data_IF_182407521004
#
_entry.id   IF_182407521004
#
_cell.length_a   1.000
_cell.length_b   1.000
_cell.length_c   1.000
_cell.angle_alpha   90.00
_cell.angle_beta   90.00
_cell.angle_gamma   90.00
#
_symmetry.space_group_name_H-M   'P 1'
#
loop_
_entity.id
_entity.type
_entity.pdbx_description
1 polymer ?
#
# COMPACT_ATOMS: atom_id res chain seq x y z
N UNK A 1 -50.68 -4.87 -5.12
CA UNK A 1 -49.78 -3.94 -5.00
C UNK A 1 -49.07 -3.68 -3.43
N UNK A 2 -48.67 -4.72 -2.72
CA UNK A 2 -48.32 -4.47 -1.27
C UNK A 2 -47.79 -5.87 -0.88
N UNK A 3 -46.90 -6.40 -1.69
CA UNK A 3 -45.61 -7.43 -1.53
C UNK A 3 -44.37 -6.76 -2.48
N UNK A 4 -43.82 -5.45 -2.64
CA UNK A 4 -42.48 -5.28 -3.51
C UNK A 4 -41.78 -4.74 -2.59
N UNK A 5 -42.44 -3.49 -1.19
CA UNK A 5 -41.48 -2.72 -0.67
C UNK A 5 -41.14 -3.39 0.86
N UNK A 6 -40.97 -4.09 0.87
CA UNK A 6 -39.73 -5.33 1.60
C UNK A 6 -38.38 -5.28 1.59
N UNK A 7 -37.42 -5.27 0.36
CA UNK A 7 -36.29 -5.53 0.45
C UNK A 7 -35.13 -4.22 -0.20
N UNK A 8 -35.74 -3.22 1.12
CA UNK A 8 -34.58 -1.99 0.39
C UNK A 8 -34.21 -1.32 1.77
N UNK A 9 -33.80 -2.16 2.89
CA UNK A 9 -33.54 -1.17 4.19
C UNK A 9 -32.99 -2.51 4.70
N UNK A 10 -31.60 -2.97 4.30
CA UNK A 10 -30.91 -3.49 5.28
C UNK A 10 -29.80 -1.82 6.13
N UNK A 11 -30.59 -1.53 6.93
CA UNK A 11 -30.45 -0.97 8.16
C UNK A 11 -29.01 -0.96 8.73
N UNK A 12 -27.37 -0.56 7.86
CA UNK A 12 -26.75 -0.97 8.58
C UNK A 12 -26.49 -0.23 10.26
N UNK A 13 -27.00 -1.29 11.04
CA UNK A 13 -26.79 -0.46 12.71
C UNK A 13 -25.36 1.19 12.54
N UNK A 14 -26.15 2.07 12.50
CA UNK A 14 -25.05 3.08 13.08
C UNK A 14 -24.61 3.30 14.13
N UNK A 15 -24.30 1.91 15.08
CA UNK A 15 -24.11 1.39 16.64
C UNK A 15 -22.38 1.79 16.76
N UNK A 16 -22.25 3.37 16.73
CA UNK A 16 -21.11 3.80 17.08
C UNK A 16 -20.10 2.45 17.86
N UNK A 17 -19.35 1.66 17.39
CA UNK A 17 -18.17 0.93 17.66
C UNK A 17 -17.15 1.85 17.44
N UNK A 18 -16.79 3.22 18.41
CA UNK A 18 -15.76 3.67 19.16
C UNK A 18 -14.27 1.99 19.08
N UNK A 19 -13.72 2.19 18.54
CA UNK A 19 -12.62 1.06 18.39
C UNK A 19 -12.40 0.78 19.87
N UNK A 20 -12.43 -0.37 20.35
CA UNK A 20 -12.12 -1.15 21.45
C UNK A 20 -10.55 -0.67 21.22
N UNK A 21 -9.99 0.27 21.90
CA UNK A 21 -8.34 1.44 21.74
C UNK A 21 -7.74 0.48 20.78
N UNK A 22 -7.55 0.59 19.60
CA UNK A 22 -6.72 -0.14 18.60
C UNK A 22 -5.21 -0.39 19.78
N UNK A 23 -4.89 -1.12 19.94
CA UNK A 23 -4.00 -1.74 20.41
C UNK A 23 -2.59 -0.75 19.75
N UNK A 24 -1.65 -0.16 20.04
CA UNK A 24 -0.96 0.65 19.70
C UNK A 24 -0.31 0.25 18.39
N UNK A 25 -0.52 0.44 17.01
CA UNK A 25 -0.86 -0.21 15.89
C UNK A 25 0.85 0.28 15.52
N UNK A 26 1.62 -0.62 14.84
CA UNK A 26 2.53 -0.03 14.43
C UNK A 26 2.66 0.11 13.18
N UNK A 27 1.60 -0.34 12.53
CA UNK A 27 1.36 0.25 11.03
C UNK A 27 0.12 0.42 10.96
N UNK A 28 -0.21 1.39 10.23
CA UNK A 28 -1.53 1.96 9.60
C UNK A 28 -1.85 1.95 7.96
N UNK A 29 -2.68 1.44 7.28
CA UNK A 29 -2.73 0.73 6.39
C UNK A 29 -4.00 1.76 5.57
N UNK A 30 -3.95 2.51 4.74
CA UNK A 30 -4.85 3.40 4.19
C UNK A 30 -5.27 2.64 2.76
N UNK A 31 -6.51 2.05 3.36
CA UNK A 31 -7.00 0.71 2.09
C UNK A 31 -6.72 -0.60 2.14
N UNK A 32 -7.90 -1.06 1.99
CA UNK A 32 -7.89 -2.67 2.56
C UNK A 32 -8.66 -3.77 1.19
N UNK A 33 -7.81 -3.24 -0.18
CA UNK A 33 -8.39 -3.48 -1.17
C UNK A 33 -7.29 -4.69 -1.44
N UNK A 34 -6.55 -4.74 -2.66
CA UNK A 34 -5.98 -5.90 -3.26
C UNK A 34 -4.79 -5.74 -2.55
N UNK A 35 -4.03 -4.88 -2.74
CA UNK A 35 -2.41 -4.04 -2.13
C UNK A 35 -2.71 -4.43 -0.36
N UNK A 36 -3.46 -3.89 -0.21
CA UNK A 36 -3.87 -3.78 1.41
C UNK A 36 -3.59 -5.03 2.11
N UNK A 37 -4.53 -5.66 1.07
CA UNK A 37 -4.11 -7.39 1.84
C UNK A 37 -3.26 -8.11 1.69
N UNK A 38 -2.32 -7.80 0.38
CA UNK A 38 -1.16 -8.36 0.19
C UNK A 38 -0.11 -7.69 1.47
N UNK A 39 -0.17 -6.61 2.00
CA UNK A 39 0.47 -5.97 2.75
C UNK A 39 0.45 -6.47 4.24
N UNK A 40 -0.79 -6.41 4.74
CA UNK A 40 -1.09 -7.00 5.86
C UNK A 40 -0.59 -8.69 6.06
N UNK A 41 -0.73 -9.41 5.21
CA UNK A 41 -0.29 -10.73 5.18
C UNK A 41 0.75 -11.32 5.16
N UNK A 42 1.27 -9.73 5.15
CA UNK A 42 3.45 -9.91 5.00
C UNK A 42 3.57 -9.55 6.71
N UNK A 43 3.05 -8.51 6.68
CA UNK A 43 2.94 -8.39 7.90
C UNK A 43 2.94 -9.47 9.25
N UNK A 44 1.22 -9.75 9.09
CA UNK A 44 1.18 -11.15 9.94
C UNK A 44 1.81 -12.12 9.96
N UNK A 45 2.52 -12.36 9.21
CA UNK A 45 3.56 -13.51 9.02
C UNK A 45 5.11 -13.24 9.64
N UNK A 46 5.20 -12.29 10.07
CA UNK A 46 5.80 -11.33 11.24
C UNK A 46 5.45 -10.93 12.59
N UNK A 47 4.38 -11.08 12.64
CA UNK A 47 3.47 -10.49 13.94
C UNK A 47 3.66 -9.10 14.23
N UNK A 48 3.95 -8.47 13.07
CA UNK A 48 3.55 -6.73 13.25
C UNK A 48 2.18 -6.40 13.34
N UNK A 49 1.73 -5.38 14.27
CA UNK A 49 0.41 -5.12 14.38
C UNK A 49 -0.05 -4.23 13.96
N UNK A 50 -1.25 -4.41 13.12
CA UNK A 50 -1.56 -3.18 11.95
C UNK A 50 -2.90 -3.27 12.28
N UNK A 51 -3.33 -1.95 11.63
CA UNK A 51 -4.68 -1.03 11.08
C UNK A 51 -4.81 -0.85 10.03
N UNK A 52 -6.27 -1.13 9.63
CA UNK A 52 -6.67 -0.76 8.26
C UNK A 52 -7.91 0.09 8.28
N UNK A 53 -7.84 1.20 7.05
CA UNK A 53 -9.47 2.05 6.98
C UNK A 53 -9.69 1.75 5.49
N UNK A 54 -10.89 1.52 5.21
CA UNK A 54 -11.33 1.62 3.74
C UNK A 54 -12.69 1.86 3.86
N UNK A 55 -12.64 2.85 2.67
CA UNK A 55 -14.42 3.10 2.74
C UNK A 55 -15.21 2.06 2.06
N UNK A 56 -14.90 1.23 1.31
CA UNK A 56 -15.49 0.19 0.66
C UNK A 56 -16.46 -0.79 1.89
N UNK A 57 -17.85 -0.55 2.35
CA UNK A 57 -18.66 -1.14 3.91
C UNK A 57 -18.25 -2.97 3.28
N UNK A 58 -18.55 -3.42 2.06
CA UNK A 58 -18.35 -4.65 1.65
C UNK A 58 -16.76 -4.83 2.13
N UNK A 59 -15.83 -4.42 1.73
CA UNK A 59 -14.50 -4.83 2.12
C UNK A 59 -14.22 -4.85 3.80
N UNK A 60 -14.68 -3.96 4.04
CA UNK A 60 -14.79 -3.81 5.90
C UNK A 60 -15.87 -5.13 6.37
N UNK A 61 -16.69 -5.36 6.21
CA UNK A 61 -18.24 -5.81 6.34
C UNK A 61 -17.38 -7.67 6.18
N UNK A 62 -16.29 -8.23 4.97
CA UNK A 62 -15.28 -8.99 4.78
C UNK A 62 -14.33 -9.23 6.10
N UNK A 63 -13.64 -8.57 5.91
CA UNK A 63 -12.68 -8.44 6.58
C UNK A 63 -13.19 -8.67 8.55
N UNK A 64 -14.29 -8.10 8.78
CA UNK A 64 -14.82 -8.21 9.49
C UNK A 64 -15.38 -9.39 10.35
N UNK A 65 -15.73 -10.47 9.30
CA UNK A 65 -16.52 -12.14 9.68
C UNK A 65 -15.19 -12.74 9.66
N UNK A 66 -13.82 -12.37 9.66
CA UNK A 66 -12.23 -13.05 9.26
C UNK A 66 -11.97 -12.58 11.11
N UNK A 67 -12.52 -11.60 11.63
CA UNK A 67 -11.58 -10.54 12.87
C UNK A 67 -10.49 -9.89 12.71
N UNK A 68 -10.52 -9.77 11.79
CA UNK A 68 -9.04 -8.70 11.08
C UNK A 68 -9.43 -7.28 11.47
N UNK A 69 -8.65 -6.12 11.88
CA UNK A 69 -8.67 -4.75 12.61
C UNK A 69 -8.53 -3.50 11.42
N UNK A 70 -9.91 -3.98 10.65
CA UNK A 70 -10.23 -3.53 8.95
C UNK A 70 -11.39 -2.90 9.54
N UNK A 71 -11.63 -1.25 9.69
CA UNK A 71 -12.11 -0.30 10.17
C UNK A 71 -12.92 0.71 8.84
N UNK A 72 -13.96 0.82 8.80
CA UNK A 72 -14.82 1.86 8.06
C UNK A 72 -14.10 3.06 8.02
N UNK A 73 -13.92 3.43 7.18
CA UNK A 73 -13.32 5.46 7.58
C UNK A 73 -12.80 5.78 6.08
N UNK A 74 -13.13 7.20 6.24
CA UNK A 74 -12.09 8.20 5.05
C UNK A 74 -11.42 8.70 5.35
N UNK A 75 -10.12 8.02 5.20
CA UNK A 75 -8.38 8.43 5.57
C UNK A 75 -8.26 10.23 5.18
N UNK A 76 -9.03 10.53 4.73
CA UNK A 76 -9.35 12.71 4.37
C UNK A 76 -9.88 13.08 5.40
N UNK A 77 -10.57 12.51 6.29
CA UNK A 77 -11.20 12.58 6.89
C UNK A 77 -10.91 12.84 9.22
N UNK A 78 -10.13 11.14 8.66
CA UNK A 78 -9.83 10.47 9.77
C UNK A 78 -8.34 11.26 10.31
N UNK A 79 -7.75 12.33 9.92
CA UNK A 79 -6.37 12.81 10.01
C UNK A 79 -6.38 12.96 11.70
N UNK A 80 -7.08 13.19 12.73
CA UNK A 80 -6.74 13.21 13.97
C UNK A 80 -6.82 12.01 14.79
N UNK A 81 -7.37 10.84 14.31
CA UNK A 81 -7.52 9.97 15.26
C UNK A 81 -6.66 8.61 14.75
N UNK A 82 -6.29 8.95 13.50
CA UNK A 82 -5.37 7.80 13.06
C UNK A 82 -4.26 7.43 13.54
N UNK A 83 -3.47 8.81 14.29
CA UNK A 83 -2.12 8.03 14.57
C UNK A 83 -1.79 8.41 15.54
N UNK A 84 -1.84 7.33 16.40
CA UNK A 84 -1.18 7.07 18.17
C UNK A 84 0.09 7.38 18.42
N UNK A 85 0.88 7.63 19.54
CA UNK A 85 2.22 7.59 19.93
C UNK A 85 2.96 6.08 19.11
N UNK A 86 2.26 4.96 19.17
CA UNK A 86 2.80 3.79 18.88
C UNK A 86 2.97 3.81 16.84
N UNK A 87 2.30 4.50 16.75
CA UNK A 87 2.68 4.42 14.73
C UNK A 87 3.36 4.46 14.23
N UNK A 88 4.38 3.82 13.46
CA UNK A 88 6.08 4.45 12.97
C UNK A 88 5.81 4.25 11.33
N UNK A 89 4.87 3.85 10.94
CA UNK A 89 4.43 3.54 9.66
C UNK A 89 2.89 3.73 8.90
N UNK A 90 2.76 4.91 8.12
CA UNK A 90 1.61 5.11 7.21
C UNK A 90 1.20 4.41 5.92
N UNK A 91 1.07 3.73 5.58
CA UNK A 91 0.79 3.18 4.12
C UNK A 91 -0.58 3.53 3.69
N UNK A 92 -0.06 4.22 2.17
CA UNK A 92 -1.38 5.02 1.35
C UNK A 92 -1.51 4.18 0.24
N UNK A 93 -2.32 2.99 0.01
CA UNK A 93 -2.86 2.02 -0.99
C UNK A 93 -3.75 2.49 -2.12
N UNK A 94 -3.92 3.97 -1.67
CA UNK A 94 -5.08 4.82 -2.85
C UNK A 94 -3.96 5.35 -3.65
N UNK A 95 -4.62 5.12 -5.09
CA UNK A 95 -3.53 5.70 -6.07
C UNK A 95 -4.60 7.40 -6.91
N UNK A 96 -4.59 7.78 -5.81
CA UNK A 96 -5.46 9.33 -6.37
C UNK A 96 -5.03 10.67 -5.44
N UNK A 97 -5.01 11.29 -6.64
CA UNK A 97 -4.34 13.01 -6.28
C UNK A 97 -4.98 13.32 -4.93
N UNK A 98 -5.93 13.10 -4.31
CA UNK A 98 -6.58 13.16 -2.70
C UNK A 98 -5.17 12.62 -1.67
N UNK A 99 -5.21 11.15 -1.70
CA UNK A 99 -4.09 10.15 -1.43
C UNK A 99 -3.11 10.91 -1.06
N UNK A 100 -2.03 11.06 -2.28
CA UNK A 100 -1.03 12.74 -2.31
C UNK A 100 -0.99 13.75 -1.37
N UNK A 101 -2.13 14.08 -1.47
CA UNK A 101 -2.38 15.74 -0.44
C UNK A 101 -2.11 14.85 1.21
N UNK A 102 -2.96 14.24 1.30
CA UNK A 102 -3.11 13.12 2.60
C UNK A 102 -1.82 13.01 3.08
N UNK A 103 -0.87 12.12 2.26
CA UNK A 103 0.33 11.86 2.59
C UNK A 103 0.97 12.89 2.98
N UNK A 104 0.99 13.86 2.64
CA UNK A 104 2.28 15.46 2.54
C UNK A 104 1.40 16.10 3.79
N UNK A 105 0.51 16.08 4.63
CA UNK A 105 -0.17 16.09 5.63
C UNK A 105 0.31 15.58 6.64
N UNK A 106 -0.26 14.20 6.66
CA UNK A 106 0.20 13.08 7.74
C UNK A 106 1.77 13.23 7.66
N UNK A 107 2.76 13.52 6.66
CA UNK A 107 4.14 13.58 6.70
C UNK A 107 4.69 15.12 7.52
N UNK A 108 3.80 15.84 7.46
CA UNK A 108 3.94 17.61 7.83
C UNK A 108 3.16 17.17 9.33
N UNK A 109 2.26 16.75 9.67
CA UNK A 109 1.75 16.52 10.79
C UNK A 109 2.58 15.42 11.85
N UNK A 110 3.40 14.57 11.35
CA UNK A 110 4.13 13.31 12.57
C UNK A 110 5.66 13.11 10.96
N UNK A 111 6.24 13.76 11.54
CA UNK A 111 7.55 13.92 10.84
C UNK A 111 8.34 12.76 10.99
N UNK A 112 8.06 12.49 12.24
CA UNK A 112 9.05 10.92 12.92
C UNK A 112 8.40 9.87 12.41
N UNK A 113 6.71 10.21 11.62
CA UNK A 113 6.31 8.57 10.97
C UNK A 113 6.94 8.67 9.86
N UNK A 114 7.20 7.75 9.22
CA UNK A 114 7.47 6.66 7.68
C UNK A 114 6.02 6.81 7.01
N UNK A 115 5.74 7.31 6.14
CA UNK A 115 4.93 7.53 5.44
C UNK A 115 5.27 6.39 3.69
N UNK A 116 4.74 5.84 3.17
CA UNK A 116 4.48 4.97 2.17
C UNK A 116 3.68 5.48 1.14
N UNK A 117 3.34 6.03 0.23
CA UNK A 117 2.71 6.08 -0.72
C UNK A 117 3.02 5.65 -2.01
N UNK A 118 1.01 5.06 -2.53
CA UNK A 118 1.35 4.47 -3.93
C UNK A 118 1.38 5.62 -5.13
N UNK A 119 2.24 5.44 -6.46
CA UNK A 119 1.93 6.08 -7.17
C UNK A 119 1.90 5.18 -8.42
N UNK A 120 1.46 5.24 -9.59
CA UNK A 120 0.71 5.11 -10.78
C UNK A 120 2.22 4.90 -11.80
N UNK A 121 2.51 6.10 -11.74
CA UNK A 121 3.63 6.51 -13.00
C UNK A 121 4.81 7.03 -12.02
N UNK A 122 5.91 6.78 -12.17
CA UNK A 122 7.24 7.86 -12.20
C UNK A 122 7.12 9.30 -12.28
N UNK A 123 6.48 9.60 -13.02
CA UNK A 123 6.06 11.11 -12.59
C UNK A 123 5.27 11.71 -11.92
N UNK A 124 4.51 10.48 -11.14
CA UNK A 124 3.74 11.23 -10.13
C UNK A 124 4.69 10.83 -8.71
N UNK A 125 5.62 10.29 -8.52
CA UNK A 125 6.64 9.92 -7.68
C UNK A 125 7.39 11.54 -7.14
N UNK A 126 7.67 12.01 -8.42
CA UNK A 126 8.34 13.93 -8.25
C UNK A 126 8.07 14.62 -7.41
N UNK A 127 6.77 14.26 -6.69
CA UNK A 127 6.61 15.57 -5.45
C UNK A 127 6.59 14.62 -4.20
N UNK A 128 7.03 13.42 -4.35
CA UNK A 128 7.05 12.61 -3.03
C UNK A 128 8.18 12.66 -2.10
N UNK A 129 9.25 12.23 -2.85
CA UNK A 129 10.77 12.43 -2.48
C UNK A 129 11.17 13.45 -1.73
N UNK A 130 11.35 14.83 -2.31
CA UNK A 130 11.25 16.21 -1.40
C UNK A 130 10.49 16.29 -0.14
N UNK A 131 9.03 15.70 -0.10
CA UNK A 131 8.19 15.91 1.24
C UNK A 131 8.63 15.00 2.17
N UNK A 132 9.74 14.17 1.96
CA UNK A 132 10.56 12.91 2.82
C UNK A 132 9.00 11.60 2.90
N UNK A 133 8.01 11.70 1.45
CA UNK A 133 7.29 10.45 1.25
C UNK A 133 8.05 9.52 0.24
N UNK A 134 7.76 7.96 0.59
CA UNK A 134 8.33 6.81 0.02
C UNK A 134 7.47 6.54 -1.09
N UNK A 135 7.64 6.91 -2.42
CA UNK A 135 6.39 6.26 -3.18
C UNK A 135 7.18 4.72 -3.59
N UNK A 136 6.14 4.33 -4.11
CA UNK A 136 5.93 2.85 -3.86
C UNK A 136 4.72 2.55 -4.88
N UNK A 137 5.40 1.87 -6.15
CA UNK A 137 5.13 1.52 -7.51
C UNK A 137 4.12 -0.05 -7.34
N UNK A 138 3.49 -0.41 -7.40
CA UNK A 138 2.73 -1.61 -7.09
C UNK A 138 2.60 -1.88 -8.81
N UNK A 139 2.34 -1.47 -9.89
CA UNK A 139 2.64 -2.40 -10.91
C UNK A 139 4.07 -2.41 -11.44
N UNK A 140 4.57 -3.70 -12.49
CA UNK A 140 5.53 -3.40 -12.93
C UNK A 140 5.64 -2.50 -14.25
N UNK A 141 6.76 -1.91 -14.66
CA UNK A 141 6.98 -1.07 -15.70
C UNK A 141 6.55 -2.46 -16.98
N UNK A 142 6.12 -2.04 -18.08
CA UNK A 142 5.50 -3.46 -19.36
C UNK A 142 6.99 -3.54 -20.37
N UNK A 143 8.59 -3.23 -19.66
CA UNK A 143 9.58 -3.49 -19.96
C UNK A 143 10.34 -4.23 -19.03
N UNK A 144 9.52 -4.69 -17.75
CA UNK A 144 10.20 -4.97 -16.70
C UNK A 144 10.43 -6.49 -16.98
N UNK A 145 11.77 -7.08 -17.11
CA UNK A 145 12.40 -8.68 -17.32
C UNK A 145 11.75 -9.63 -16.34
N UNK A 146 10.93 -9.05 -15.06
CA UNK A 146 10.13 -9.94 -14.19
C UNK A 146 8.99 -10.38 -14.98
N UNK A 147 8.11 -10.02 -15.67
CA UNK A 147 7.41 -9.72 -16.69
C UNK A 147 7.39 -11.38 -17.97
N UNK A 148 9.24 -10.93 -18.09
CA UNK A 148 9.67 -12.43 -19.12
C UNK A 148 10.17 -14.15 -18.60
N UNK A 149 10.17 -13.61 -17.32
CA UNK A 149 10.74 -14.70 -16.84
C UNK A 149 9.92 -16.01 -16.45
N UNK A 150 8.83 -16.41 -16.96
CA UNK A 150 8.04 -17.61 -17.32
C UNK A 150 8.37 -17.98 -18.51
N UNK A 151 9.53 -17.58 -19.39
CA UNK A 151 9.56 -17.61 -20.85
C UNK A 151 10.60 -18.97 -20.42
N UNK A 152 11.68 -18.13 -19.67
CA UNK A 152 12.99 -18.86 -19.14
C UNK A 152 12.50 -20.05 -18.71
N UNK A 153 11.66 -20.45 -17.55
CA UNK A 153 10.97 -21.46 -16.53
C UNK A 153 10.32 -22.34 -17.84
N UNK A 154 9.69 -21.38 -19.27
CA UNK A 154 9.49 -22.98 -19.85
C UNK A 154 10.37 -23.47 -21.13
N UNK A 155 11.32 -22.76 -21.09
CA UNK A 155 12.60 -23.22 -21.54
C UNK A 155 13.62 -24.56 -21.07
N UNK A 156 13.92 -24.36 -19.34
CA UNK A 156 14.75 -25.71 -18.41
C UNK A 156 13.05 -26.60 -18.26
N UNK A 157 11.62 -26.49 -18.62
CA UNK A 157 10.86 -27.38 -18.25
C UNK A 157 10.57 -28.39 -19.55
N UNK A 158 10.72 -27.38 -20.86
CA UNK A 158 10.82 -28.34 -22.02
C UNK A 158 11.99 -28.85 -22.37
N UNK A 159 13.57 -28.78 -21.45
CA UNK A 159 14.99 -29.03 -21.28
C UNK A 159 14.77 -30.45 -20.39
N UNK A 160 13.66 -30.90 -19.61
CA UNK A 160 13.82 -31.76 -19.11
C UNK A 160 14.33 -31.37 -17.07
N UNK A 161 14.70 -30.33 -17.07
CA UNK A 161 14.85 -30.05 -15.76
C UNK A 161 13.98 -29.79 -14.72
N UNK A 162 14.28 -30.37 -13.77
CA UNK A 162 13.62 -30.60 -12.33
C UNK A 162 12.89 -29.34 -11.77
N UNK A 163 11.25 -29.81 -11.19
CA UNK A 163 10.91 -28.48 -10.52
C UNK A 163 11.25 -27.66 -9.85
N UNK A 164 12.56 -28.88 -8.58
CA UNK A 164 13.25 -28.20 -7.55
C UNK A 164 14.43 -27.04 -8.01
N UNK A 165 15.19 -27.37 -9.46
CA UNK A 165 16.49 -26.98 -9.92
C UNK A 165 15.44 -25.19 -10.74
N UNK A 166 14.73 -25.98 -11.38
CA UNK A 166 13.81 -24.51 -12.13
C UNK A 166 13.35 -23.54 -11.22
N UNK A 167 12.67 -24.10 -9.56
CA UNK A 167 12.18 -23.45 -8.96
C UNK A 167 13.39 -22.84 -7.99
N UNK A 168 14.31 -22.72 -7.83
CA UNK A 168 15.67 -22.52 -7.15
C UNK A 168 16.06 -21.59 -8.01
N UNK A 169 16.21 -21.77 -9.34
CA UNK A 169 17.04 -19.93 -10.42
C UNK A 169 16.02 -19.29 -10.53
N UNK A 170 14.66 -19.95 -10.46
CA UNK A 170 13.68 -18.89 -10.53
C UNK A 170 13.34 -18.05 -9.43
N UNK A 171 13.98 -17.98 -8.20
CA UNK A 171 13.60 -17.60 -7.14
C UNK A 171 15.08 -16.58 -6.64
N UNK A 172 16.11 -17.06 -7.12
CA UNK A 172 17.18 -16.52 -7.20
C UNK A 172 17.35 -15.30 -8.48
N UNK A 173 16.91 -15.21 -9.28
CA UNK A 173 16.62 -14.61 -10.96
C UNK A 173 15.32 -13.63 -10.24
N UNK A 174 14.34 -14.03 -9.59
CA UNK A 174 13.32 -13.32 -9.23
C UNK A 174 14.12 -11.93 -8.08
N UNK A 175 14.92 -12.37 -7.22
CA UNK A 175 15.33 -11.63 -6.34
C UNK A 175 16.39 -10.61 -6.81
N UNK A 176 17.10 -10.93 -7.49
CA UNK A 176 17.98 -10.13 -8.70
C UNK A 176 17.21 -9.09 -9.56
N UNK A 177 16.66 -9.57 -9.97
CA UNK A 177 15.57 -8.56 -10.60
C UNK A 177 14.94 -7.03 -10.23
N UNK A 178 14.44 -8.20 -8.92
CA UNK A 178 13.45 -6.93 -8.21
C UNK A 178 14.28 -5.69 -7.73
N UNK A 179 15.34 -6.18 -7.07
CA UNK A 179 16.55 -5.56 -6.98
C UNK A 179 17.05 -4.62 -7.97
N UNK A 180 17.49 -5.22 -9.18
CA UNK A 180 18.13 -3.79 -10.47
C UNK A 180 16.87 -3.27 -10.51
N UNK A 181 15.57 -3.36 -10.38
CA UNK A 181 14.34 -2.66 -10.36
C UNK A 181 14.27 -1.38 -9.69
N UNK A 182 14.36 -1.95 -8.50
CA UNK A 182 14.55 -1.09 -6.81
C UNK A 182 15.73 -0.01 -7.23
N UNK A 183 16.78 -0.58 -7.42
CA UNK A 183 18.40 0.38 -7.86
C UNK A 183 17.82 1.34 -9.03
N UNK A 184 17.21 0.99 -9.92
CA UNK A 184 17.00 1.42 -11.08
C UNK A 184 15.98 3.04 -10.65
N UNK A 185 15.27 2.53 -9.51
CA UNK A 185 13.81 3.56 -9.34
C UNK A 185 14.60 4.35 -8.19
N UNK A 186 15.12 3.81 -7.43
CA UNK A 186 16.09 4.88 -6.76
C UNK A 186 17.24 5.71 -7.35
N UNK A 187 17.79 5.13 -8.96
CA UNK A 187 18.22 6.33 -9.14
C UNK A 187 17.99 7.38 -9.93
N UNK A 188 16.68 6.75 -10.52
CA UNK A 188 15.81 7.62 -11.36
C UNK A 188 14.95 8.78 -10.25
N UNK A 189 14.81 8.34 -8.88
CA UNK A 189 14.59 9.64 -7.51
C UNK A 189 15.69 10.26 -7.55
N UNK A 190 16.87 9.63 -7.15
CA UNK A 190 17.77 10.31 -6.93
C UNK A 190 18.42 11.81 -8.00
N UNK A 191 18.37 11.27 -9.71
CA UNK A 191 18.91 12.08 -10.27
C UNK A 191 17.80 13.23 -10.57
N UNK A 192 16.62 12.99 -9.86
CA UNK A 192 15.88 14.18 -9.76
C UNK A 192 16.40 15.15 -8.67
N UNK A 193 16.99 14.95 -8.00
CA UNK A 193 17.17 15.67 -6.87
C UNK A 193 18.05 16.60 -7.18
N UNK A 194 18.74 16.72 -8.41
CA UNK A 194 19.92 18.40 -8.71
C UNK A 194 19.28 19.15 -9.39
N UNK A 195 18.04 19.45 -9.06
CA UNK A 195 17.97 20.89 -9.09
C UNK A 195 17.28 22.05 -8.20
N UNK A 196 18.17 21.79 -7.28
CA UNK A 196 17.88 22.97 -6.11
C UNK A 196 18.15 24.29 -7.52
N UNK A 197 17.06 25.00 -7.05
CA UNK A 197 16.91 26.89 -7.92
C UNK A 197 17.11 27.41 -6.04
N UNK A 198 17.70 27.57 -5.76
CA UNK A 198 17.66 28.66 -4.36
C UNK A 198 16.96 29.78 -5.02
N UNK A 199 16.13 30.17 -4.05
CA UNK A 199 15.13 31.51 -3.50
C UNK A 199 13.84 31.73 -4.17
N UNK A 200 12.50 31.62 -3.27
CA UNK A 200 11.38 32.56 -3.37
C UNK A 200 11.90 33.42 -2.14
N UNK A 201 12.47 34.58 -2.20
CA UNK A 201 12.65 35.98 -1.75
C UNK A 201 10.42 36.32 -1.43
N UNK A 202 10.97 36.88 0.58
CA UNK A 202 9.92 36.99 0.95
C UNK A 202 8.69 37.90 0.31
#
# INVERSE_FOLDING_TARGET
AQFLEQKLEERVPEAEHRPRQVEAADVVICGYGRIGRMITQVLDARLVRWVAYDTNPRVVNEARRLDLPVFYGDILQMEKNMVDDGVRMIVMTLNEKRATRMARLLKKKHPDVKVLACVTTLSDSKGFGMNGIIPIMPTLPEDSMLLNLPIGIAVFDKLGYSEEEIGSLVRDKRLQLIREEEERRKAFMDSQEFHESPAFPA
#
